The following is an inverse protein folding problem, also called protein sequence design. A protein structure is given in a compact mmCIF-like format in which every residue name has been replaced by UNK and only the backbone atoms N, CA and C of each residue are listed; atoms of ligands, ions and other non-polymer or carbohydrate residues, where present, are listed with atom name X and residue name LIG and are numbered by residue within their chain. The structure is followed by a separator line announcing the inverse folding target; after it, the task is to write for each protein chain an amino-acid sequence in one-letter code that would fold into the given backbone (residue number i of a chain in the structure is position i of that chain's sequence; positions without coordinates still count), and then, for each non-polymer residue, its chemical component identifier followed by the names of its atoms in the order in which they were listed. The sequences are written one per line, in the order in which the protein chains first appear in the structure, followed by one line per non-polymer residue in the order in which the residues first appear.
data_IF_197385656925
#
_entry.id   IF_197385656925
#
_cell.length_a   1.000
_cell.length_b   1.000
_cell.length_c   1.000
_cell.angle_alpha   90.00
_cell.angle_beta   90.00
_cell.angle_gamma   90.00
#
_symmetry.space_group_name_H-M   'P 1'
#
loop_
_entity.id
_entity.type
_entity.pdbx_description
1 polymer ?
#
# COMPACT_ATOMS: atom_id res chain seq x y z
N UNK A 1 10.47 0.89 -17.98
CA UNK A 1 9.80 -0.23 -18.78
C UNK A 1 9.10 0.83 -19.84
N UNK A 2 9.73 0.82 -21.30
CA UNK A 2 9.16 1.54 -22.45
C UNK A 2 7.80 0.44 -22.63
N UNK A 3 6.78 0.76 -22.64
CA UNK A 3 5.42 0.18 -23.34
C UNK A 3 5.14 0.33 -24.56
N UNK A 4 6.50 -0.59 -25.58
CA UNK A 4 6.23 -0.45 -26.68
C UNK A 4 5.23 -1.46 -27.32
N UNK A 5 3.98 -1.36 -28.08
CA UNK A 5 3.41 -2.58 -28.64
C UNK A 5 2.35 -2.90 -27.90
N UNK A 6 2.01 -2.71 -26.38
CA UNK A 6 0.94 -3.40 -25.54
C UNK A 6 0.57 -2.09 -24.72
N UNK A 7 -0.97 -2.36 -24.73
CA UNK A 7 -1.92 -1.84 -24.05
C UNK A 7 -1.71 -1.28 -22.77
N UNK A 8 -1.30 -3.10 -21.82
CA UNK A 8 -1.27 -3.10 -20.78
C UNK A 8 0.16 -3.83 -20.61
N UNK A 9 0.69 -3.28 -19.13
CA UNK A 9 1.90 -3.12 -18.49
C UNK A 9 1.71 -5.01 -18.15
N UNK A 10 1.34 -5.38 -17.25
CA UNK A 10 1.03 -7.10 -17.13
C UNK A 10 0.04 -7.68 -18.17
N UNK A 11 -0.25 -8.19 -19.07
CA UNK A 11 -0.73 -9.17 -19.74
C UNK A 11 -1.28 -10.35 -19.14
N UNK A 12 -2.77 -10.39 -19.25
CA UNK A 12 -3.28 -12.01 -18.66
C UNK A 12 -3.24 -12.72 -19.70
N UNK A 13 -3.23 -14.08 -18.83
CA UNK A 13 -3.30 -15.44 -19.89
C UNK A 13 -4.29 -15.63 -20.53
N UNK A 14 -5.39 -14.77 -20.13
CA UNK A 14 -6.50 -15.24 -21.18
C UNK A 14 -7.01 -14.72 -22.36
N UNK A 15 -7.31 -15.52 -23.46
CA UNK A 15 -7.59 -14.05 -24.92
C UNK A 15 -8.42 -13.05 -24.63
N UNK A 16 -9.62 -13.52 -24.20
CA UNK A 16 -10.61 -12.23 -24.06
C UNK A 16 -10.44 -11.33 -22.90
N UNK A 17 -9.04 -11.89 -21.98
CA UNK A 17 -9.00 -10.28 -20.79
C UNK A 17 -7.59 -9.93 -20.60
N UNK A 18 -7.24 -8.57 -21.98
CA UNK A 18 -5.87 -8.24 -22.35
C UNK A 18 -5.11 -7.76 -20.94
N UNK A 19 -5.33 -7.83 -19.63
CA UNK A 19 -4.37 -7.58 -18.57
C UNK A 19 -4.89 -8.57 -17.32
N UNK A 20 -3.81 -8.58 -16.37
CA UNK A 20 -4.00 -9.49 -15.10
C UNK A 20 -5.14 -9.68 -14.52
N UNK A 21 -5.48 -9.96 -14.19
CA UNK A 21 -7.13 -10.29 -13.22
C UNK A 21 -6.66 -10.04 -11.46
N UNK A 22 -7.46 -9.46 -11.11
CA UNK A 22 -7.50 -9.11 -9.66
C UNK A 22 -7.25 -10.55 -8.80
N UNK A 23 -7.84 -11.44 -9.38
CA UNK A 23 -7.89 -12.66 -8.89
C UNK A 23 -6.06 -13.54 -9.33
N UNK A 24 -5.58 -13.34 -10.26
CA UNK A 24 -4.16 -13.78 -10.47
C UNK A 24 -3.39 -12.72 -9.96
N UNK A 25 -3.28 -11.47 -9.93
CA UNK A 25 -2.77 -10.72 -8.71
C UNK A 25 -2.49 -11.17 -7.34
N UNK A 26 -3.94 -11.48 -6.83
CA UNK A 26 -3.85 -11.95 -5.26
C UNK A 26 -2.77 -13.37 -5.06
N UNK A 27 -3.19 -14.33 -6.15
CA UNK A 27 -1.91 -15.98 -6.06
C UNK A 27 -0.81 -15.10 -6.71
N UNK A 28 -0.50 -14.53 -6.89
CA UNK A 28 0.58 -13.89 -7.17
C UNK A 28 1.28 -13.55 -5.93
N UNK A 29 0.85 -12.50 -5.08
CA UNK A 29 1.21 -11.78 -3.78
C UNK A 29 1.14 -13.09 -2.89
N UNK A 30 0.27 -13.93 -3.10
CA UNK A 30 0.03 -15.06 -1.88
C UNK A 30 1.16 -16.27 -2.03
N UNK A 31 1.92 -16.79 -3.53
CA UNK A 31 2.93 -17.20 -3.77
C UNK A 31 4.26 -16.77 -2.91
N UNK A 32 4.16 -15.35 -3.28
CA UNK A 32 5.89 -14.66 -3.13
C UNK A 32 5.48 -14.70 -1.21
N UNK A 33 4.12 -14.46 -0.70
CA UNK A 33 4.06 -14.39 1.00
C UNK A 33 4.67 -16.11 1.38
N UNK A 34 4.23 -17.05 0.85
CA UNK A 34 4.36 -18.12 1.02
C UNK A 34 6.26 -18.73 0.75
N UNK A 35 6.51 -18.42 -0.76
CA UNK A 35 8.03 -18.17 -0.54
C UNK A 35 8.96 -17.69 0.31
N UNK A 36 8.77 -16.77 1.31
CA UNK A 36 9.55 -15.95 2.58
C UNK A 36 9.09 -16.74 3.37
N UNK A 37 8.45 -17.89 4.09
CA UNK A 37 7.84 -18.06 5.36
C UNK A 37 7.39 -17.64 5.92
N UNK A 38 6.20 -16.60 5.40
CA UNK A 38 5.02 -16.14 5.99
C UNK A 38 3.79 -16.51 5.86
N UNK A 39 2.93 -15.76 6.87
CA UNK A 39 1.68 -16.90 6.45
C UNK A 39 0.68 -16.12 6.02
N UNK A 40 -0.11 -17.18 5.29
CA UNK A 40 -0.36 -16.46 3.71
C UNK A 40 -2.05 -15.80 4.13
N UNK A 41 -2.66 -15.66 5.38
CA UNK A 41 -4.19 -15.19 5.26
C UNK A 41 -3.64 -13.81 6.00
N UNK A 42 -2.62 -13.29 6.84
CA UNK A 42 -2.36 -11.88 7.09
C UNK A 42 -1.94 -10.96 6.04
N UNK A 43 -1.33 -11.74 4.68
CA UNK A 43 -0.67 -10.87 4.09
C UNK A 43 -2.07 -10.95 2.46
N UNK A 44 -2.33 -10.10 2.03
CA UNK A 44 -3.24 -9.80 0.95
C UNK A 44 -2.37 -8.36 0.16
N UNK A 45 -2.56 -8.02 -1.31
CA UNK A 45 -2.61 -6.73 -1.80
C UNK A 45 -2.72 -5.62 -1.00
N UNK A 46 -3.94 -5.77 -0.13
CA UNK A 46 -3.83 -4.32 1.23
C UNK A 46 -3.39 -4.09 1.58
N UNK A 47 -2.80 -5.62 2.66
CA UNK A 47 -2.08 -5.18 3.91
C UNK A 47 -0.89 -4.57 2.99
N UNK A 48 -0.10 -4.99 2.00
CA UNK A 48 0.72 -3.87 1.65
C UNK A 48 0.86 -3.21 1.10
N UNK A 49 -0.54 -2.44 0.69
CA UNK A 49 -0.61 -1.04 0.44
C UNK A 49 -0.56 -0.05 1.58
N UNK A 50 -1.03 -0.86 2.71
CA UNK A 50 -1.12 0.11 4.12
C UNK A 50 0.03 -0.29 4.62
N UNK A 51 1.23 -0.92 4.61
CA UNK A 51 2.36 -1.07 5.14
C UNK A 51 3.23 0.11 3.93
N UNK A 52 3.57 0.22 3.21
CA UNK A 52 3.49 1.12 2.11
C UNK A 52 3.73 2.50 2.68
N UNK A 53 2.49 2.87 2.38
CA UNK A 53 2.14 4.45 3.76
C UNK A 53 2.59 4.76 5.06
N UNK A 54 2.11 3.24 5.87
CA UNK A 54 2.40 3.31 7.06
C UNK A 54 4.05 3.96 7.63
N UNK A 55 5.23 2.98 6.71
CA UNK A 55 6.57 3.16 6.51
C UNK A 55 6.99 4.80 6.49
N UNK A 56 5.96 5.21 5.19
CA UNK A 56 6.25 6.50 4.63
C UNK A 56 5.87 7.52 6.13
N UNK A 57 4.58 7.69 6.15
CA UNK A 57 4.51 7.98 7.92
C UNK A 57 5.68 7.85 8.88
N UNK A 58 5.63 7.31 8.98
CA UNK A 58 7.06 6.95 9.90
C UNK A 58 7.77 7.57 9.95
N UNK A 59 8.19 7.40 9.01
CA UNK A 59 9.53 8.26 8.26
C UNK A 59 9.61 9.79 8.55
N UNK A 60 8.25 10.28 8.02
CA UNK A 60 8.40 11.52 7.77
C UNK A 60 7.45 12.61 8.22
N UNK A 61 6.25 12.09 9.17
CA UNK A 61 5.36 12.59 9.69
C UNK A 61 4.71 13.43 8.27
N UNK A 62 5.05 12.78 7.03
CA UNK A 62 4.23 13.80 6.03
C UNK A 62 2.64 13.00 6.01
N UNK A 63 1.50 13.45 6.52
CA UNK A 63 0.18 12.73 6.26
C UNK A 63 -0.61 13.19 5.38
N UNK A 64 0.07 14.62 4.70
CA UNK A 64 -0.52 14.92 3.18
C UNK A 64 -0.20 14.21 2.26
N UNK A 65 1.40 13.67 1.89
CA UNK A 65 1.57 12.89 0.93
C UNK A 65 1.24 11.69 1.28
N UNK A 66 1.12 11.13 2.03
CA UNK A 66 0.09 10.09 1.76
C UNK A 66 -1.08 9.81 2.21
N UNK A 67 -1.93 10.76 1.91
CA UNK A 67 -3.08 10.85 1.35
C UNK A 67 -3.04 11.10 0.29
N UNK A 68 -2.02 11.55 -0.47
CA UNK A 68 -1.92 11.64 -1.95
C UNK A 68 -1.72 10.58 -2.58
N UNK A 69 -0.54 9.50 -1.84
CA UNK A 69 -0.60 8.59 -2.82
C UNK A 69 -1.30 7.57 -2.15
N UNK A 70 -2.26 7.66 -1.29
CA UNK A 70 -3.32 6.64 -1.35
C UNK A 70 -4.47 7.19 -2.15
N UNK A 71 -4.66 8.59 -2.77
CA UNK A 71 -5.75 8.75 -3.69
C UNK A 71 -6.70 9.42 -2.77
N UNK A 72 -6.55 9.30 -1.28
CA UNK A 72 -8.10 9.78 -0.74
C UNK A 72 -8.22 10.74 -0.64
N UNK A 73 -9.78 11.12 -0.98
CA UNK A 73 -10.09 12.67 -0.92
C UNK A 73 -10.50 13.47 0.50
N UNK A 74 -10.15 12.73 1.59
CA UNK A 74 -10.91 13.25 2.95
C UNK A 74 -9.39 12.66 3.46
N UNK A 75 -8.65 13.99 4.48
CA UNK A 75 -7.68 13.37 5.33
C UNK A 75 -8.28 12.62 6.67
N UNK A 76 -9.70 12.65 7.04
CA UNK A 76 -10.16 11.65 8.04
C UNK A 76 -9.89 9.66 7.52
N UNK A 77 -10.33 9.85 6.37
CA UNK A 77 -9.89 8.11 5.74
C UNK A 77 -8.69 8.05 5.91
N UNK A 78 -7.37 8.88 5.81
CA UNK A 78 -6.22 8.58 5.85
C UNK A 78 -5.34 8.11 7.40
N UNK A 79 -6.12 9.61 8.39
CA UNK A 79 -5.83 9.05 9.19
C UNK A 79 -6.43 7.66 10.40
N UNK A 80 -7.97 7.42 10.01
CA UNK A 80 -8.53 5.85 9.81
C UNK A 80 -7.99 5.00 9.55
N UNK A 81 -7.01 5.10 8.50
CA UNK A 81 -6.40 4.02 7.35
C UNK A 81 -5.18 3.32 7.88
N UNK A 82 -4.61 4.52 8.58
CA UNK A 82 -3.08 4.54 9.26
C UNK A 82 -3.40 3.89 10.51
N UNK A 83 -4.27 4.66 11.28
CA UNK A 83 -4.66 4.19 12.87
C UNK A 83 -3.60 5.37 13.38
N UNK A 84 -3.38 6.14 12.90
CA UNK A 84 -2.40 7.54 13.89
C UNK A 84 -3.83 7.65 14.81
N UNK A 85 -3.28 7.37 16.07
CA UNK A 85 -3.53 8.14 17.51
C UNK A 85 -2.98 9.59 18.10
N UNK A 86 -3.17 9.79 19.23
CA UNK A 86 -2.67 10.66 20.14
C UNK A 86 -1.61 10.56 20.66
N UNK A 87 -0.97 9.29 20.52
CA UNK A 87 1.10 9.18 20.54
C UNK A 87 1.47 9.42 19.57
N UNK A 88 1.03 9.93 18.56
CA UNK A 88 1.78 10.52 17.57
C UNK A 88 1.85 12.30 17.89
N UNK A 89 0.98 12.84 18.07
CA UNK A 89 1.02 13.88 18.71
C UNK A 89 1.71 14.48 20.11
N UNK A 90 1.51 13.48 20.94
CA UNK A 90 2.70 13.10 22.03
C UNK A 90 4.18 13.56 21.66
N UNK A 91 4.51 11.68 20.73
CA UNK A 91 5.95 12.13 20.29
C UNK A 91 5.97 13.20 19.30
N UNK A 92 5.51 14.13 18.50
CA UNK A 92 5.43 15.27 18.28
C UNK A 92 6.01 16.16 18.78
N UNK A 93 5.11 16.77 19.99
CA UNK A 93 5.04 17.73 21.45
C UNK A 93 6.79 17.52 21.81
N UNK A 94 6.86 16.15 22.30
CA UNK A 94 8.32 15.79 23.03
C UNK A 94 9.29 16.09 22.41
N UNK A 95 9.41 15.95 20.74
CA UNK A 95 10.33 16.26 19.75
C UNK A 95 10.59 17.56 19.73
N UNK A 96 9.58 18.86 20.25
CA UNK A 96 9.66 20.04 19.70
C UNK A 96 9.85 21.20 21.07
N UNK A 97 9.92 20.41 22.55
CA UNK A 97 10.47 21.16 23.72
C UNK A 97 11.54 21.27 23.72
N UNK A 98 11.76 22.62 23.86
CA UNK A 98 13.68 23.41 23.58
C UNK A 98 14.00 23.22 25.42
#
# INVERSE_FOLDING_TARGET
PTMRGREYLWPGRVHDRLHISTRQYARLVKGWVSSIGLEQSAYATHSMRRTKVAQIYRKTGNLRAVQLLLGHCKMDSTVRYLGVELEDALTISEAVDL
#
